data_IF_855394830172
#
_entry.id   IF_855394830172
#
_cell.length_a   1.000
_cell.length_b   1.000
_cell.length_c   1.000
_cell.angle_alpha   90.00
_cell.angle_beta   90.00
_cell.angle_gamma   90.00
#
_symmetry.space_group_name_H-M   'P 1'
#
loop_
_entity.id
_entity.type
_entity.pdbx_description
1 polymer ?
#
# COMPACT_ATOMS: atom_id res chain seq x y z
N UNK A 1 17.11 -9.76 -13.62
CA UNK A 1 16.10 -9.36 -13.87
C UNK A 1 15.84 -8.20 -14.71
N UNK A 2 14.37 -7.88 -15.41
CA UNK A 2 14.55 -6.30 -15.95
C UNK A 2 13.51 -5.74 -15.50
N UNK A 3 13.56 -4.50 -15.06
CA UNK A 3 12.64 -3.45 -14.39
C UNK A 3 11.50 -3.17 -15.45
N UNK A 4 10.11 -3.71 -14.82
CA UNK A 4 8.86 -3.16 -15.27
C UNK A 4 8.39 -1.90 -15.63
N UNK A 5 8.41 -1.53 -13.77
CA UNK A 5 8.27 -0.29 -13.77
C UNK A 5 8.77 0.74 -13.71
N UNK A 6 8.02 2.38 -14.12
CA UNK A 6 8.22 3.17 -14.64
C UNK A 6 8.31 4.17 -13.87
N UNK A 7 8.97 5.32 -13.73
CA UNK A 7 8.86 6.66 -13.40
C UNK A 7 7.63 7.22 -14.49
N UNK A 8 7.42 8.79 -13.95
CA UNK A 8 6.09 9.29 -14.60
C UNK A 8 6.61 10.17 -15.74
N UNK A 9 7.41 10.06 -16.32
CA UNK A 9 7.50 10.49 -17.77
C UNK A 9 7.78 9.08 -18.57
N UNK A 10 8.05 8.43 -18.01
CA UNK A 10 8.27 7.14 -18.92
C UNK A 10 6.58 6.52 -19.02
N UNK A 11 5.93 6.52 -18.08
CA UNK A 11 4.58 6.30 -18.51
C UNK A 11 3.91 7.03 -19.54
N UNK A 12 4.28 8.26 -19.84
CA UNK A 12 3.60 9.58 -21.02
C UNK A 12 4.50 8.71 -22.27
N UNK A 13 5.35 8.31 -22.27
CA UNK A 13 6.54 7.78 -23.55
C UNK A 13 6.21 6.41 -23.75
N UNK A 14 5.85 5.37 -22.71
CA UNK A 14 6.02 4.30 -23.21
C UNK A 14 4.15 3.61 -23.26
N UNK A 15 3.35 4.87 -22.79
CA UNK A 15 1.71 4.69 -23.35
C UNK A 15 1.22 4.98 -24.34
N UNK A 16 0.41 4.58 -24.87
CA UNK A 16 -0.33 5.25 -26.02
C UNK A 16 -1.15 5.84 -25.60
N UNK A 17 -2.26 7.30 -25.43
CA UNK A 17 -2.67 8.12 -24.61
C UNK A 17 -4.11 7.21 -24.08
N UNK A 18 -4.85 6.31 -25.55
CA UNK A 18 -5.83 5.64 -25.23
C UNK A 18 -5.69 3.81 -24.31
N UNK A 19 -4.57 4.13 -24.40
CA UNK A 19 -4.10 2.86 -23.49
C UNK A 19 -4.43 2.71 -22.05
N UNK A 20 -5.23 1.51 -21.42
CA UNK A 20 -5.89 1.46 -19.86
C UNK A 20 -4.53 2.07 -19.09
N UNK A 21 -3.34 2.16 -19.44
CA UNK A 21 -2.30 2.36 -18.57
C UNK A 21 -2.50 3.66 -18.44
N UNK A 22 -2.57 4.70 -19.36
CA UNK A 22 -2.47 5.67 -19.91
C UNK A 22 -3.46 7.05 -18.81
N UNK A 23 -4.59 6.09 -19.15
CA UNK A 23 -6.07 6.57 -18.49
C UNK A 23 -6.08 6.31 -16.96
N UNK A 24 -5.42 5.34 -16.43
CA UNK A 24 -5.53 5.34 -15.14
C UNK A 24 -4.87 5.75 -14.75
N UNK A 25 -3.34 6.52 -15.14
CA UNK A 25 -2.16 6.74 -14.84
C UNK A 25 -2.75 8.17 -14.52
N UNK A 26 -3.13 8.88 -15.42
CA UNK A 26 -4.10 10.37 -16.01
C UNK A 26 -5.00 10.66 -14.91
N UNK A 27 -5.91 9.62 -14.55
CA UNK A 27 -6.70 9.80 -12.81
C UNK A 27 -6.02 9.89 -11.58
N UNK A 28 -4.83 9.11 -11.47
CA UNK A 28 -3.93 9.23 -10.52
C UNK A 28 -3.26 10.67 -10.64
N UNK A 29 -2.70 11.18 -11.82
CA UNK A 29 -1.94 12.24 -11.81
C UNK A 29 -3.15 13.65 -11.40
N UNK A 30 -3.93 13.32 -12.05
CA UNK A 30 -5.14 14.67 -12.01
C UNK A 30 -5.57 14.22 -10.23
N UNK A 31 -5.64 13.26 -9.24
CA UNK A 31 -5.32 13.31 -8.14
C UNK A 31 -4.14 14.03 -7.48
N UNK A 32 -3.43 13.47 -7.48
CA UNK A 32 -1.78 13.97 -7.32
C UNK A 32 -1.46 15.86 -7.29
N UNK A 33 -2.08 15.80 -8.78
CA UNK A 33 -1.75 17.57 -8.78
C UNK A 33 -2.99 18.07 -7.85
N UNK A 34 -3.99 18.12 -8.20
CA UNK A 34 -4.94 18.89 -7.93
C UNK A 34 -4.62 20.18 -6.86
N UNK A 35 -4.91 21.39 -6.92
CA UNK A 35 -4.63 22.32 -6.03
C UNK A 35 -6.39 22.79 -5.35
N UNK A 36 -7.51 22.55 -6.34
CA UNK A 36 -8.72 22.51 -5.89
C UNK A 36 -8.87 21.80 -4.92
N UNK A 37 -8.81 20.44 -4.81
CA UNK A 37 -9.01 19.14 -4.10
C UNK A 37 -7.92 18.75 -3.64
N UNK A 38 -7.09 19.34 -2.75
CA UNK A 38 -6.08 18.31 -2.65
C UNK A 38 -5.92 16.98 -2.05
N UNK A 39 -5.68 15.96 -2.73
CA UNK A 39 -4.84 14.11 -1.77
C UNK A 39 -5.04 15.00 -0.82
N UNK A 40 -4.98 13.51 -0.01
CA UNK A 40 -4.97 13.63 1.58
C UNK A 40 -3.33 13.50 2.13
N UNK A 41 -2.79 12.17 0.95
CA UNK A 41 -1.57 11.28 1.77
C UNK A 41 -0.75 13.08 1.09
N UNK A 42 -0.08 13.89 2.19
CA UNK A 42 1.03 15.01 1.68
C UNK A 42 2.33 14.27 1.15
N UNK A 43 2.46 13.02 1.88
CA UNK A 43 3.66 13.16 1.91
C UNK A 43 3.69 12.07 -0.23
N UNK A 44 2.55 11.18 -0.51
CA UNK A 44 2.20 10.78 -1.58
C UNK A 44 2.07 11.98 -2.46
N UNK A 45 1.57 13.01 -2.56
CA UNK A 45 2.02 14.72 -2.96
C UNK A 45 3.11 14.98 -3.44
N UNK A 46 3.80 14.72 -2.77
CA UNK A 46 4.88 15.39 -2.45
C UNK A 46 5.99 14.41 -3.09
N UNK A 47 6.20 12.91 -2.95
CA UNK A 47 6.77 11.99 -3.57
C UNK A 47 6.33 12.15 -5.44
N UNK A 48 5.20 11.84 -5.76
CA UNK A 48 4.59 12.18 -6.98
C UNK A 48 4.88 13.55 -7.66
N UNK A 49 4.81 14.85 -7.20
CA UNK A 49 5.92 15.88 -7.40
C UNK A 49 7.38 16.31 -7.84
N UNK A 50 8.16 15.32 -7.11
CA UNK A 50 9.36 14.85 -7.20
C UNK A 50 9.59 14.19 -7.57
N UNK A 51 9.01 13.24 -8.60
CA UNK A 51 8.84 11.87 -9.39
C UNK A 51 9.45 10.87 -8.69
N UNK A 52 9.38 10.70 -7.32
CA UNK A 52 10.05 9.44 -6.57
C UNK A 52 9.22 8.46 -6.43
N UNK A 53 7.85 8.46 -6.73
CA UNK A 53 7.22 7.00 -7.27
C UNK A 53 7.33 6.48 -8.27
N UNK A 54 6.86 5.40 -7.99
CA UNK A 54 7.76 4.17 -9.18
C UNK A 54 6.06 3.50 -9.48
N UNK A 55 5.80 2.97 -11.24
CA UNK A 55 4.22 2.56 -11.44
C UNK A 55 4.48 1.55 -12.23
N UNK A 56 3.89 0.53 -11.82
CA UNK A 56 3.87 -0.87 -12.37
C UNK A 56 2.26 -0.83 -12.72
N UNK A 57 2.21 -1.59 -14.51
CA UNK A 57 1.34 -2.03 -14.71
C UNK A 57 0.89 -3.56 -15.33
N UNK A 58 0.10 -3.60 -14.35
CA UNK A 58 0.11 -5.51 -14.67
C UNK A 58 -1.45 -6.07 -15.36
N UNK A 59 -1.30 -6.63 -16.38
CA UNK A 59 -2.17 -7.61 -17.12
C UNK A 59 -1.64 -8.75 -18.19
N UNK A 60 -1.85 -9.63 -17.44
CA UNK A 60 -2.66 -10.26 -16.40
C UNK A 60 -2.04 -10.02 -15.25
N UNK A 61 -2.95 -10.23 -13.74
CA UNK A 61 -2.47 -9.94 -12.60
C UNK A 61 -1.80 -11.20 -11.83
N UNK A 62 -0.51 -10.87 -12.14
CA UNK A 62 0.43 -12.26 -12.04
C UNK A 62 1.32 -11.40 -10.85
N UNK A 63 1.44 -12.27 -9.64
CA UNK A 63 1.79 -12.90 -8.36
C UNK A 63 3.41 -12.77 -8.32
N UNK A 64 4.43 -13.49 -8.89
CA UNK A 64 5.62 -13.48 -9.38
C UNK A 64 5.67 -12.50 -10.05
N UNK A 65 5.22 -11.73 -10.51
CA UNK A 65 6.18 -10.62 -11.67
C UNK A 65 5.79 -9.86 -10.69
N UNK A 66 4.48 -9.34 -9.97
CA UNK A 66 4.48 -8.77 -8.75
C UNK A 66 5.85 -8.58 -7.53
N UNK A 67 5.67 -9.47 -7.03
CA UNK A 67 7.06 -10.23 -6.15
C UNK A 67 8.46 -9.81 -6.46
N UNK A 68 8.80 -10.13 -8.09
CA UNK A 68 9.90 -9.92 -8.26
C UNK A 68 10.30 -8.40 -8.65
N UNK A 69 9.15 -7.69 -9.26
CA UNK A 69 8.94 -6.18 -9.20
C UNK A 69 9.09 -5.17 -7.84
N UNK A 70 8.01 -5.67 -7.03
CA UNK A 70 8.55 -4.97 -5.84
C UNK A 70 10.02 -5.41 -4.98
N UNK A 71 10.10 -6.49 -5.21
CA UNK A 71 11.80 -7.41 -4.28
C UNK A 71 13.05 -5.72 -5.29
N UNK A 72 12.66 -5.86 -6.34
CA UNK A 72 13.58 -4.97 -7.14
C UNK A 72 13.52 -3.85 -6.62
N UNK A 73 11.84 -2.83 -6.48
CA UNK A 73 11.40 -1.91 -5.89
C UNK A 73 12.52 -1.59 -4.88
N UNK A 74 12.20 -2.53 -3.47
CA UNK A 74 12.78 -2.81 -2.36
C UNK A 74 14.52 -2.28 -2.56
N UNK A 75 15.12 -3.15 -3.32
CA UNK A 75 16.45 -2.81 -3.23
C UNK A 75 16.80 -1.73 -3.47
N UNK A 76 16.43 -0.31 -4.51
CA UNK A 76 16.31 0.78 -5.08
C UNK A 76 15.50 1.70 -4.55
N UNK A 77 15.17 1.27 -3.69
CA UNK A 77 13.52 2.57 -3.24
C UNK A 77 14.76 3.64 -2.29
N UNK A 78 15.29 3.23 -1.56
CA UNK A 78 16.35 4.17 -0.78
C UNK A 78 17.24 5.29 -2.15
N UNK A 79 17.32 4.81 -3.18
CA UNK A 79 17.68 5.94 -4.20
C UNK A 79 16.59 6.76 -5.08
N UNK A 80 15.44 6.88 -4.61
CA UNK A 80 14.65 7.72 -5.21
C UNK A 80 14.10 8.69 -4.77
N UNK A 81 14.15 8.69 -3.31
CA UNK A 81 13.75 9.77 -2.71
C UNK A 81 13.45 9.34 -1.06
N UNK A 82 13.09 10.59 -0.68
CA UNK A 82 12.65 10.65 0.90
C UNK A 82 10.90 10.10 0.84
N UNK A 83 10.34 10.29 0.01
CA UNK A 83 8.92 10.19 -0.10
C UNK A 83 8.66 8.86 -0.94
N UNK A 84 9.20 8.06 -1.56
CA UNK A 84 8.97 6.71 -2.48
C UNK A 84 7.96 5.81 -2.27
N UNK A 85 7.13 5.78 -3.21
CA UNK A 85 6.11 4.57 -2.99
C UNK A 85 6.19 3.54 -4.01
N UNK A 86 5.90 2.79 -4.56
CA UNK A 86 5.51 1.63 -5.45
C UNK A 86 4.23 1.99 -5.76
N UNK A 87 3.60 2.22 -6.76
CA UNK A 87 1.88 2.00 -7.07
C UNK A 87 2.14 1.17 -8.28
N UNK A 88 1.27 0.11 -8.11
CA UNK A 88 1.07 -1.31 -9.05
C UNK A 88 -0.88 -0.90 -9.20
N UNK A 89 -0.87 -0.47 -10.54
CA UNK A 89 -2.50 -0.64 -11.35
C UNK A 89 -2.44 -2.06 -11.73
N UNK A 90 -3.65 -2.38 -11.51
CA UNK A 90 -4.16 -3.48 -12.69
C UNK A 90 -5.00 -2.92 -13.71
N UNK A 91 -5.65 -3.98 -14.94
CA UNK A 91 -6.26 -3.23 -16.10
C UNK A 91 -7.62 -3.29 -15.24
N UNK A 92 -8.27 -2.93 -15.57
CA UNK A 92 -10.07 -1.70 -15.35
C UNK A 92 -10.47 -3.27 -15.86
N UNK A 93 -11.44 -3.92 -14.30
CA UNK A 93 -12.39 -5.09 -14.77
C UNK A 93 -13.67 -4.95 -14.07
N UNK A 94 -14.69 -5.63 -14.80
CA UNK A 94 -16.28 -5.20 -14.04
C UNK A 94 -15.73 -5.02 -12.27
N UNK A 95 -16.68 -4.15 -11.83
CA UNK A 95 -16.82 -3.65 -10.64
C UNK A 95 -17.47 -4.60 -9.27
N UNK A 96 -16.38 -5.15 -8.40
CA UNK A 96 -17.39 -6.42 -7.42
C UNK A 96 -17.67 -5.36 -6.26
N UNK A 97 -17.90 -6.29 -5.33
CA UNK A 97 -18.17 -5.90 -4.41
C UNK A 97 -17.28 -5.70 -3.66
N UNK A 98 -16.99 -4.46 -2.06
CA UNK A 98 -16.18 -4.32 -1.20
C UNK A 98 -15.36 -5.39 -0.77
N UNK A 99 -15.76 -6.21 -0.28
CA UNK A 99 -15.47 -7.51 0.04
C UNK A 99 -14.53 -8.57 -0.62
N UNK A 100 -15.02 -8.29 -1.82
CA UNK A 100 -14.46 -9.34 -3.16
C UNK A 100 -12.59 -8.69 -3.39
N UNK A 101 -12.79 -7.24 -3.28
CA UNK A 101 -11.80 -6.61 -3.13
C UNK A 101 -10.82 -6.44 -1.66
N UNK A 102 -11.11 -6.63 -0.83
CA UNK A 102 -10.71 -7.02 0.52
C UNK A 102 -10.35 -8.32 0.68
N UNK A 103 -10.40 -9.66 0.09
CA UNK A 103 -10.31 -10.58 0.12
C UNK A 103 -9.14 -10.77 -0.74
N UNK A 104 -9.18 -9.81 -1.97
CA UNK A 104 -8.36 -9.66 -3.15
C UNK A 104 -6.75 -9.54 -2.62
N UNK A 105 -6.81 -8.10 -1.93
CA UNK A 105 -6.13 -7.62 -1.06
C UNK A 105 -5.08 -8.46 0.05
N UNK A 106 -6.12 -8.96 0.92
CA UNK A 106 -5.48 -10.15 2.01
C UNK A 106 -4.81 -11.40 0.96
N UNK A 107 -5.46 -12.06 -0.25
CA UNK A 107 -4.86 -12.97 -0.49
C UNK A 107 -3.63 -12.73 -1.43
N UNK A 108 -3.56 -11.63 -1.99
CA UNK A 108 -2.06 -11.01 -2.55
C UNK A 108 -1.40 -10.95 -1.43
N UNK A 109 -1.61 -10.56 -0.64
CA UNK A 109 -0.30 -9.94 0.79
C UNK A 109 0.27 -11.61 1.22
N UNK A 110 -0.81 -12.76 1.29
CA UNK A 110 -0.23 -14.00 1.32
C UNK A 110 0.38 -14.64 0.12
N UNK A 111 0.07 -14.35 -0.59
CA UNK A 111 0.73 -15.08 -1.74
C UNK A 111 2.53 -14.33 -1.89
N UNK A 112 2.28 -13.30 -2.13
CA UNK A 112 3.32 -12.57 -1.97
C UNK A 112 4.72 -12.98 -1.00
N UNK A 113 3.82 -13.03 0.70
CA UNK A 113 4.62 -13.71 1.80
C UNK A 113 5.08 -14.97 1.58
N UNK A 114 4.40 -15.98 0.78
CA UNK A 114 4.98 -17.17 0.18
C UNK A 114 6.07 -17.37 -0.82
N UNK A 115 5.90 -16.43 -1.34
CA UNK A 115 7.23 -16.07 -2.20
C UNK A 115 8.48 -15.75 -2.11
N UNK A 116 8.38 -14.70 -0.90
CA UNK A 116 9.37 -14.18 -0.39
C UNK A 116 10.90 -14.45 0.04
N UNK A 117 11.52 -14.62 -0.76
CA UNK A 117 12.82 -15.60 -0.32
C UNK A 117 13.60 -14.60 0.75
N UNK A 118 13.40 -13.28 1.26
CA UNK A 118 14.49 -12.84 2.40
C UNK A 118 13.19 -13.34 3.65
N UNK A 119 14.49 -13.12 4.64
CA UNK A 119 13.78 -13.66 5.72
C UNK A 119 12.70 -12.42 6.62
N UNK A 120 12.04 -12.90 7.79
CA UNK A 120 11.16 -11.64 8.51
C UNK A 120 12.01 -10.63 8.92
N UNK A 121 11.54 -9.67 9.04
CA UNK A 121 12.51 -8.78 9.49
C UNK A 121 12.59 -8.53 11.57
N UNK A 122 13.81 -8.50 11.87
CA UNK A 122 13.51 -8.87 13.53
C UNK A 122 13.00 -7.71 13.93
N UNK A 123 13.13 -6.67 12.99
CA UNK A 123 12.25 -5.06 14.06
C UNK A 123 11.00 -5.62 13.71
N UNK A 124 10.41 -6.55 13.61
CA UNK A 124 8.77 -6.61 13.45
C UNK A 124 8.20 -7.63 13.38
N UNK A 125 7.22 -7.76 14.82
CA UNK A 125 6.71 -8.66 15.66
C UNK A 125 5.97 -10.01 13.81
N UNK A 126 5.94 -11.24 14.82
CA UNK A 126 5.47 -12.15 13.67
C UNK A 126 4.09 -12.46 14.10
N UNK A 127 3.48 -11.98 15.56
CA UNK A 127 2.07 -11.73 16.04
C UNK A 127 1.43 -10.47 15.44
N UNK A 128 0.36 -11.50 14.92
CA UNK A 128 -0.46 -10.07 14.25
C UNK A 128 -1.20 -9.16 14.78
N UNK A 129 -1.63 -9.39 16.10
CA UNK A 129 -2.11 -9.12 17.03
C UNK A 129 -1.51 -7.90 17.90
N UNK A 130 -0.18 -7.92 17.29
CA UNK A 130 1.14 -6.75 17.79
C UNK A 130 0.44 -5.70 17.44
N UNK A 131 0.60 -4.52 18.02
CA UNK A 131 0.41 -3.38 17.16
C UNK A 131 1.88 -2.36 16.38
N UNK A 132 2.91 -3.18 16.56
CA UNK A 132 3.69 -2.93 16.05
C UNK A 132 4.08 -3.96 14.78
N UNK A 133 2.95 -5.05 14.14
CA UNK A 133 2.60 -5.85 12.91
C UNK A 133 2.93 -4.99 11.97
N UNK A 134 3.70 -5.33 10.67
CA UNK A 134 2.67 -4.75 9.58
C UNK A 134 3.95 -5.76 8.20
N UNK A 135 3.28 -5.70 7.19
CA UNK A 135 3.19 -6.45 6.06
C UNK A 135 4.76 -6.24 5.79
N UNK A 136 5.41 -7.29 5.51
CA UNK A 136 7.10 -6.94 4.89
C UNK A 136 7.19 -8.17 3.61
N UNK A 137 8.46 -7.32 3.27
CA UNK A 137 8.33 -8.14 1.43
C UNK A 137 10.22 -7.97 1.41
N UNK A 138 10.43 -8.17 1.03
CA UNK A 138 12.32 -8.81 0.72
C UNK A 138 12.80 -7.70 1.98
N UNK A 139 12.76 -8.24 3.42
CA UNK A 139 13.22 -7.31 4.33
C UNK A 139 13.31 -6.34 4.55
N UNK A 140 12.24 -5.50 3.84
CA UNK A 140 11.66 -4.17 4.16
C UNK A 140 10.23 -4.35 4.67
N UNK A 141 10.00 -3.76 5.79
CA UNK A 141 9.03 -3.51 6.44
C UNK A 141 8.12 -2.63 5.38
N UNK A 142 6.38 -2.76 5.10
CA UNK A 142 5.73 -1.62 3.83
C UNK A 142 4.70 -1.56 4.42
N UNK A 143 4.38 -0.24 4.71
CA UNK A 143 2.73 -0.07 4.92
C UNK A 143 2.14 0.01 3.85
N UNK A 144 0.66 -0.61 3.22
CA UNK A 144 0.14 -1.19 2.18
C UNK A 144 -1.54 -0.26 1.66
N UNK A 145 -1.72 0.17 0.96
CA UNK A 145 -2.69 0.45 0.63
C UNK A 145 -3.36 0.52 -0.76
N UNK A 146 -4.45 -0.24 -0.52
CA UNK A 146 -5.35 -0.38 -0.94
C UNK A 146 -6.39 0.43 -1.94
N UNK A 147 -6.50 0.75 -3.38
CA UNK A 147 -7.27 1.22 -3.85
C UNK A 147 -8.50 0.73 -4.38
N UNK A 148 -9.69 0.86 -4.80
CA UNK A 148 -10.26 0.13 -5.78
C UNK A 148 -11.84 1.07 -6.10
N UNK A 149 -11.73 0.15 -6.94
CA UNK A 149 -13.33 1.11 -8.36
C UNK A 149 -15.12 0.73 -7.00
N UNK A 150 -14.71 -0.08 -6.19
CA UNK A 150 -16.13 0.34 -5.19
C UNK A 150 -16.02 1.12 -4.03
N UNK A 151 -15.16 1.78 -3.75
CA UNK A 151 -15.02 3.14 -2.72
C UNK A 151 -15.59 4.07 -3.62
N UNK A 152 -17.04 4.47 -3.48
CA UNK A 152 -17.60 5.40 -3.25
C UNK A 152 -17.61 6.56 -2.72
N UNK A 153 -17.33 6.60 -1.31
CA UNK A 153 -17.49 7.55 -0.21
C UNK A 153 -16.20 8.17 -0.06
N UNK A 154 -15.52 6.82 0.11
CA UNK A 154 -14.17 7.12 0.49
C UNK A 154 -12.96 7.61 -0.49
N UNK A 155 -13.72 8.29 -1.15
CA UNK A 155 -12.65 8.82 -2.25
C UNK A 155 -10.81 9.43 -2.65
N UNK A 156 -10.56 8.88 -1.26
CA UNK A 156 -9.43 9.03 -0.68
C UNK A 156 -8.70 7.56 -1.39
N UNK A 157 -9.58 6.35 -1.72
CA UNK A 157 -9.38 4.98 -1.26
C UNK A 157 -9.99 4.59 -3.33
N UNK A 158 -10.61 5.81 -3.73
CA UNK A 158 -11.33 5.61 -5.18
C UNK A 158 -10.02 5.16 -6.06
N UNK A 159 -9.99 4.19 -6.97
CA UNK A 159 -9.35 4.02 -8.15
C UNK A 159 -10.03 3.56 -9.44
N UNK A 160 -10.05 3.53 -10.12
CA UNK A 160 -10.96 2.75 -11.40
C UNK A 160 -10.54 1.58 -11.74
N UNK A 161 -9.37 1.37 -10.81
CA UNK A 161 -9.05 0.02 -10.87
C UNK A 161 -8.43 -0.70 -9.45
N UNK A 162 -8.25 -1.94 -9.75
CA UNK A 162 -7.25 -2.41 -8.48
C UNK A 162 -6.36 -1.92 -8.28
N UNK A 163 -5.80 -0.70 -7.18
CA UNK A 163 -4.52 -0.56 -7.04
C UNK A 163 -3.79 -0.88 -5.74
N UNK A 164 -2.56 -1.25 -6.12
CA UNK A 164 -2.19 -1.02 -4.56
C UNK A 164 -0.60 -0.50 -3.98
N UNK A 165 -0.82 0.41 -3.40
CA UNK A 165 0.42 1.19 -3.40
C UNK A 165 1.59 0.71 -2.22
N UNK A 166 2.61 0.48 -2.32
CA UNK A 166 3.64 -0.17 -1.26
C UNK A 166 4.43 0.86 -0.95
N UNK A 167 4.39 1.69 0.26
CA UNK A 167 5.50 2.51 0.44
C UNK A 167 5.74 2.19 2.14
N UNK A 168 7.88 2.27 2.24
CA UNK A 168 8.53 1.66 2.77
C UNK A 168 8.43 2.06 3.63
N UNK A 169 8.29 1.64 5.47
CA UNK A 169 8.20 1.96 6.23
C UNK A 169 9.45 3.54 6.82
N UNK A 170 10.00 3.85 6.34
CA UNK A 170 11.73 4.21 6.83
C UNK A 170 11.19 5.72 5.94
N UNK A 171 10.16 5.81 5.21
CA UNK A 171 10.03 6.81 4.81
C UNK A 171 9.16 7.75 5.48
N UNK A 172 8.02 7.25 6.61
CA UNK A 172 7.36 7.35 7.61
C UNK A 172 8.19 8.17 8.62
N UNK A 173 9.13 6.92 9.21
CA UNK A 173 9.90 7.29 10.47
C UNK A 173 10.71 8.68 10.05
N UNK A 174 11.31 8.55 8.30
CA UNK A 174 12.14 10.00 8.36
C UNK A 174 11.23 11.15 8.81
N UNK A 175 9.73 11.09 8.14
CA UNK A 175 9.35 12.47 7.80
C UNK A 175 8.49 12.68 9.25
N UNK A 176 8.27 11.68 9.92
CA UNK A 176 7.80 12.06 11.47
C UNK A 176 8.51 11.81 13.07
N UNK A 177 10.08 11.88 12.37
CA UNK A 177 10.97 12.10 13.72
C UNK A 177 11.14 12.64 14.54
N UNK A 178 9.81 13.94 14.63
CA UNK A 178 9.82 13.85 15.84
C UNK A 178 8.01 14.51 16.50
N UNK A 179 7.68 14.13 17.18
CA UNK A 179 6.17 14.46 18.01
C UNK A 179 5.54 15.10 17.39
N UNK A 180 6.07 16.89 17.33
CA UNK A 180 5.51 18.10 16.71
C UNK A 180 5.51 17.76 15.40
N UNK A 181 6.25 17.40 14.57
CA UNK A 181 6.00 16.97 13.11
C UNK A 181 4.85 15.73 12.92
N UNK A 182 4.99 15.21 13.97
CA UNK A 182 4.39 13.71 13.01
C UNK A 182 2.53 14.38 13.60
N UNK A 183 2.28 15.26 14.28
CA UNK A 183 1.21 15.95 15.12
C UNK A 183 0.54 17.20 13.89
N UNK A 184 1.25 17.43 13.36
CA UNK A 184 1.18 18.68 12.19
C UNK A 184 0.59 17.93 11.02
N UNK A 185 1.66 17.21 10.57
CA UNK A 185 1.05 16.37 9.09
C UNK A 185 -0.28 15.61 9.33
N UNK A 186 -0.35 14.68 10.65
CA UNK A 186 -1.49 14.21 10.85
C UNK A 186 -2.86 14.83 10.75
N UNK A 187 -2.97 16.18 11.74
CA UNK A 187 -3.53 16.98 11.85
C UNK A 187 -3.95 17.24 10.26
N UNK A 188 -2.86 17.80 9.28
CA UNK A 188 -3.34 18.25 7.73
C UNK A 188 -3.75 17.20 7.08
N UNK A 189 -3.46 16.33 7.35
CA UNK A 189 -4.24 15.16 6.29
C UNK A 189 -5.28 14.61 6.97
N UNK A 190 -5.69 14.99 7.89
CA UNK A 190 -6.96 14.89 8.58
C UNK A 190 -8.09 16.06 8.04
N UNK A 191 -7.26 17.27 8.13
CA UNK A 191 -8.22 18.58 7.12
C UNK A 191 -8.31 18.17 6.17
N UNK A 192 -7.56 17.79 5.27
CA UNK A 192 -8.28 17.46 4.01
C UNK A 192 -8.63 16.12 3.23
N UNK A 193 -8.54 15.43 4.63
CA UNK A 193 -9.50 13.85 4.55
C UNK A 193 -11.19 14.56 4.28
N UNK A 194 -11.51 15.51 5.42
CA UNK A 194 -13.03 15.76 5.70
C UNK A 194 -13.74 16.39 4.42
N UNK A 195 -12.46 17.17 3.75
CA UNK A 195 -13.66 18.10 2.18
C UNK A 195 -13.62 16.68 1.12
N UNK A 196 -12.57 15.92 1.61
CA UNK A 196 -11.92 14.96 0.21
C UNK A 196 -12.95 13.77 0.37
N UNK A 197 -13.27 13.10 1.23
CA UNK A 197 -14.36 11.89 1.27
C UNK A 197 -15.65 12.43 1.84
N UNK A 198 -16.24 11.42 0.85
CA UNK A 198 -17.95 11.61 1.32
C UNK A 198 -18.67 11.15 2.48
N UNK A 199 -17.52 10.42 2.91
CA UNK A 199 -17.71 9.96 4.80
C UNK A 199 -16.59 10.54 5.72
N UNK A 200 -17.24 10.05 7.35
CA UNK A 200 -16.15 10.79 8.29
C UNK A 200 -14.82 10.15 8.09
N UNK A 201 -13.19 10.10 8.72
CA UNK A 201 -12.18 9.71 8.81
C UNK A 201 -12.35 8.79 9.21
N UNK A 202 -11.91 7.58 8.98
CA UNK A 202 -12.06 6.45 9.47
C UNK A 202 -11.24 6.72 11.14
N UNK A 203 -11.92 5.82 12.02
CA UNK A 203 -11.18 5.66 13.71
C UNK A 203 -10.07 4.68 13.13
N UNK A 204 -9.85 3.99 12.06
CA UNK A 204 -8.95 3.06 12.33
C UNK A 204 -7.67 3.18 11.79
N UNK A 205 -7.01 4.90 11.31
CA UNK A 205 -6.33 5.99 11.15
C UNK A 205 -5.74 6.17 12.31
N UNK A 206 -4.28 5.45 12.17
CA UNK A 206 -4.05 6.10 13.80
C UNK A 206 -2.18 6.33 13.60
N UNK A 207 -1.34 5.99 14.69
CA UNK A 207 -0.12 6.09 14.43
C UNK A 207 0.42 4.30 14.36
N UNK A 208 1.47 4.37 14.11
CA UNK A 208 2.54 3.29 14.15
C UNK A 208 2.09 2.56 15.66
N UNK A 209 2.36 1.43 16.03
CA UNK A 209 2.21 0.99 17.23
C UNK A 209 1.06 1.68 18.19
N UNK A 210 0.53 2.49 17.97
CA UNK A 210 -0.38 2.84 19.34
C UNK A 210 -1.25 1.68 19.85
N UNK A 211 -1.74 1.29 20.97
CA UNK A 211 -2.08 0.56 21.83
C UNK A 211 -3.18 -0.61 21.56
N UNK A 212 -4.01 0.72 20.91
CA UNK A 212 -5.42 0.08 20.36
C UNK A 212 -5.87 0.58 19.04
N UNK A 213 -4.41 0.64 17.99
CA UNK A 213 -4.25 0.74 16.62
C UNK A 213 -3.75 -0.93 16.39
N UNK A 214 -4.43 -1.40 14.82
CA UNK A 214 -3.54 -2.25 14.33
C UNK A 214 -3.26 -1.75 12.76
N UNK A 215 -1.60 -1.74 12.32
CA UNK A 215 -1.73 -0.74 11.03
C UNK A 215 -2.31 -1.64 9.36
N UNK A 216 -2.23 -2.69 10.02
CA UNK A 216 -2.73 -3.64 8.96
C UNK A 216 -4.77 -3.27 8.68
N UNK A 217 -5.09 -2.85 9.82
CA UNK A 217 -6.01 -2.43 9.54
C UNK A 217 -6.47 -0.91 8.55
N UNK A 218 -5.39 -0.36 8.77
CA UNK A 218 -5.59 0.86 7.67
C UNK A 218 -5.23 0.18 5.78
N UNK A 219 -5.23 -0.67 5.64
CA UNK A 219 -4.24 -1.23 4.60
C UNK A 219 -5.47 -1.09 3.54
N UNK A 220 -7.19 -1.16 4.14
CA UNK A 220 -8.07 -1.32 3.31
C UNK A 220 -9.34 -0.84 4.39
N UNK A 221 -9.86 0.56 4.21
CA UNK A 221 -10.55 1.01 4.79
C UNK A 221 -11.98 0.91 4.25
N UNK A 222 -12.89 0.54 4.88
CA UNK A 222 -14.53 0.65 4.31
C UNK A 222 -15.27 1.63 4.06
N UNK A 223 -16.00 2.07 2.97
CA UNK A 223 -17.01 3.50 3.12
C UNK A 223 -17.70 3.37 4.40
N UNK A 224 -18.47 2.63 5.05
CA UNK A 224 -18.88 3.02 6.13
C UNK A 224 -18.18 2.81 7.79
N UNK A 225 -17.06 3.41 7.85
CA UNK A 225 -16.27 3.00 9.18
C UNK A 225 -16.54 1.57 9.70
N UNK A 226 -16.94 0.66 9.19
CA UNK A 226 -17.06 -0.37 10.30
C UNK A 226 -15.86 -1.59 9.70
N UNK A 227 -15.22 -2.20 11.25
CA UNK A 227 -13.88 -2.44 11.07
C UNK A 227 -13.91 -4.24 10.45
N UNK A 228 -13.35 -4.35 10.03
CA UNK A 228 -13.45 -5.58 9.75
C UNK A 228 -12.92 -6.52 10.47
N UNK A 229 -13.43 -6.84 11.59
CA UNK A 229 -13.16 -7.88 12.82
C UNK A 229 -12.17 -9.07 13.21
N UNK A 230 -11.76 -9.23 11.49
CA UNK A 230 -10.65 -10.50 11.72
C UNK A 230 -9.82 -9.87 10.56
N UNK A 231 -8.63 -9.79 10.48
CA UNK A 231 -7.43 -10.07 9.87
C UNK A 231 -7.74 -11.61 9.22
N UNK A 232 -7.94 -11.54 8.44
CA UNK A 232 -7.55 -12.38 7.41
C UNK A 232 -6.09 -13.37 6.99
N UNK A 233 -5.11 -13.08 7.80
CA UNK A 233 -3.63 -13.48 7.47
C UNK A 233 -3.41 -14.15 8.70
N UNK A 234 -4.65 -14.74 9.66
CA UNK A 234 -3.89 -15.54 9.93
C UNK A 234 -3.34 -16.86 9.88
N UNK A 235 -3.54 -17.21 8.67
CA UNK A 235 -3.66 -18.47 8.47
C UNK A 235 -1.52 -18.77 7.68
N UNK A 236 -1.29 -17.32 7.74
CA UNK A 236 0.29 -17.33 7.66
C UNK A 236 1.48 -17.56 9.16
N UNK A 237 0.81 -16.84 10.12
CA UNK A 237 1.43 -17.27 11.40
C UNK A 237 1.35 -19.09 11.88
N UNK A 238 0.19 -19.56 11.72
CA UNK A 238 0.05 -20.87 12.02
C UNK A 238 0.60 -22.02 10.79
N UNK A 239 1.17 -21.32 9.57
CA UNK A 239 2.25 -22.09 8.80
C UNK A 239 3.53 -22.20 8.82
N UNK A 240 3.90 -21.01 9.24
CA UNK A 240 5.50 -21.06 9.58
C UNK A 240 5.98 -21.36 11.47
N UNK A 241 5.23 -21.11 12.01
CA UNK A 241 4.57 -21.99 13.39
C UNK A 241 5.20 -23.76 13.09
N UNK A 242 4.70 -24.20 11.94
CA UNK A 242 4.46 -25.43 11.73
C UNK A 242 5.93 -25.94 11.38
N UNK A 243 6.28 -25.31 10.47
CA UNK A 243 7.53 -25.22 9.56
C UNK A 243 8.50 -25.00 10.22
N UNK A 244 8.55 -24.62 11.28
CA UNK A 244 9.78 -24.49 12.55
C UNK A 244 9.80 -25.65 13.62
N UNK A 245 8.34 -25.79 13.81
CA UNK A 245 8.23 -26.89 14.42
C UNK A 245 9.10 -28.83 14.00
N UNK A 246 8.74 -28.41 12.89
CA UNK A 246 8.39 -30.02 11.78
C UNK A 246 10.58 -29.58 11.85
N UNK A 247 11.27 -28.15 11.48
CA UNK A 247 12.82 -28.37 11.33
C UNK A 247 13.58 -28.60 12.71
N UNK A 248 12.67 -28.18 14.14
CA UNK A 248 13.12 -28.51 15.33
C UNK A 248 12.96 -30.10 15.44
N UNK A 249 11.91 -30.95 14.92
CA UNK A 249 11.26 -32.47 15.60
C UNK A 249 12.64 -33.10 14.31
N UNK A 250 13.31 -32.74 13.42
CA UNK A 250 14.22 -32.78 12.20
C UNK A 250 15.96 -32.59 12.93
N UNK A 251 15.95 -31.94 13.18
CA UNK A 251 17.25 -31.80 14.42
C UNK A 251 17.74 -32.60 15.82
#
# INVERSE_FOLDING_TARGET
>A
MSRLYCRKSEVHANFAVSSWQSVLFSEFEAQMSSEARPFPCIFGVTGYRQDQLRYLFLDPFDIDVLGEQLALFVSECRSHGPNTSFVVFTRPRPVQAMDAYYRKLWLTLDQLARIDKSPWPDTVPQQLDDPFWEFSFAGEPIFVVCSTPAHVLRQSRRSSAFMLTFQPRWVFEKILGTETTAEAAFAEIRRRLIPFDGTSPSPLLGRYGDDEGREFQQYFLYDDNEASSTCPFKRLAQHKSRQNEDKEEAA
#
